data_IF_074270291042
#
_entry.id   IF_074270291042
#
_cell.length_a   1.000
_cell.length_b   1.000
_cell.length_c   1.000
_cell.angle_alpha   90.00
_cell.angle_beta   90.00
_cell.angle_gamma   90.00
#
_symmetry.space_group_name_H-M   'P 1'
#
loop_
_entity.id
_entity.type
_entity.pdbx_description
1 polymer ?
#
# COMPACT_ATOMS: atom_id res chain seq x y z
N UNK A 1 -7.74 41.35 32.71
CA UNK A 1 -6.71 43.19 32.80
C UNK A 1 -5.22 41.89 33.35
N UNK A 2 -4.16 42.19 32.47
CA UNK A 2 -3.16 42.19 33.10
C UNK A 2 -2.01 42.48 32.16
N UNK A 3 -1.78 43.67 31.54
CA UNK A 3 -0.32 44.00 30.20
C UNK A 3 0.71 44.42 31.48
N UNK A 4 1.51 43.16 31.08
CA UNK A 4 2.57 43.17 32.04
C UNK A 4 3.57 44.02 30.79
N UNK A 5 3.84 45.39 31.06
CA UNK A 5 4.51 46.14 30.32
C UNK A 5 5.97 46.42 31.22
N UNK A 6 6.86 45.37 31.02
CA UNK A 6 7.88 45.46 31.70
C UNK A 6 8.66 46.76 30.29
N UNK A 7 9.21 47.84 31.13
CA UNK A 7 9.32 48.87 30.83
C UNK A 7 11.41 48.84 30.97
N UNK A 8 11.78 48.19 30.43
CA UNK A 8 13.02 47.99 30.23
C UNK A 8 13.34 49.53 30.09
N UNK A 9 13.86 50.91 31.20
CA UNK A 9 13.82 51.93 31.12
C UNK A 9 15.82 51.89 30.80
N UNK A 10 15.40 52.43 29.51
CA UNK A 10 17.23 51.98 29.12
C UNK A 10 17.56 53.62 29.56
N UNK A 11 18.98 53.15 30.34
CA UNK A 11 19.79 54.35 30.56
C UNK A 11 20.34 55.37 29.38
N UNK A 12 19.58 56.25 29.11
CA UNK A 12 20.77 56.79 27.99
C UNK A 12 21.77 57.52 29.57
N UNK A 13 23.15 56.50 29.16
CA UNK A 13 23.71 57.26 29.94
C UNK A 13 24.68 57.80 28.68
N UNK A 14 24.64 59.18 28.40
CA UNK A 14 25.90 59.83 28.09
C UNK A 14 26.19 59.64 26.81
N UNK A 15 25.85 60.42 25.48
CA UNK A 15 26.53 60.47 24.38
C UNK A 15 27.91 61.06 24.75
N UNK A 16 28.67 60.75 24.19
CA UNK A 16 30.27 60.93 24.10
C UNK A 16 31.22 59.67 24.96
N UNK A 17 30.97 58.78 25.46
CA UNK A 17 31.89 57.43 25.91
C UNK A 17 32.52 56.87 25.14
N UNK A 18 33.47 56.05 24.69
CA UNK A 18 33.46 55.36 23.51
C UNK A 18 33.40 53.88 24.17
N UNK A 19 32.39 53.14 23.68
CA UNK A 19 31.91 51.64 24.04
C UNK A 19 33.12 50.94 24.67
N UNK A 20 33.09 50.71 25.83
CA UNK A 20 34.06 50.01 26.45
C UNK A 20 34.52 48.26 25.57
N UNK A 21 35.81 48.34 25.04
CA UNK A 21 35.72 47.14 24.59
C UNK A 21 35.38 45.63 24.70
N UNK A 22 35.33 45.29 26.24
CA UNK A 22 34.40 44.50 26.55
C UNK A 22 33.02 44.34 26.34
N UNK A 23 32.46 44.92 26.01
CA UNK A 23 30.85 45.15 25.38
C UNK A 23 31.07 44.83 23.57
N UNK A 24 31.81 45.64 23.40
CA UNK A 24 31.79 45.44 21.75
C UNK A 24 32.62 43.97 21.60
N UNK A 25 33.51 43.48 22.07
CA UNK A 25 33.58 41.90 21.70
C UNK A 25 32.52 41.10 22.48
N UNK A 26 31.81 41.26 23.50
CA UNK A 26 30.95 40.46 23.69
C UNK A 26 29.71 40.58 22.74
N UNK A 27 29.30 41.55 22.41
CA UNK A 27 28.23 41.94 21.36
C UNK A 27 28.48 41.00 19.81
N UNK A 28 29.56 41.44 19.31
CA UNK A 28 30.37 40.65 18.35
C UNK A 28 30.29 39.60 18.74
N UNK A 29 30.36 38.72 19.76
CA UNK A 29 30.19 37.21 20.07
C UNK A 29 29.46 36.23 19.97
N UNK A 30 28.01 37.44 20.45
CA UNK A 30 26.57 37.34 21.04
C UNK A 30 26.07 37.10 19.03
N UNK A 31 26.81 37.94 18.39
CA UNK A 31 26.03 38.33 17.02
C UNK A 31 26.62 37.09 16.12
N UNK A 32 27.58 36.90 16.23
CA UNK A 32 27.92 35.62 15.56
C UNK A 32 27.23 34.03 16.18
N UNK A 33 27.37 34.34 17.31
CA UNK A 33 26.34 32.71 17.98
C UNK A 33 24.98 32.66 17.27
N UNK A 34 24.70 34.17 17.26
CA UNK A 34 23.12 34.04 16.76
C UNK A 34 23.00 33.96 15.05
N UNK A 35 24.06 34.17 14.74
CA UNK A 35 24.06 34.66 12.94
C UNK A 35 24.42 32.50 12.69
N UNK A 36 24.97 32.15 13.13
CA UNK A 36 25.87 30.61 13.35
C UNK A 36 24.27 29.70 13.58
N UNK A 37 23.63 30.17 14.65
CA UNK A 37 22.62 29.41 15.06
C UNK A 37 21.15 29.82 14.03
N UNK A 38 21.12 30.81 13.21
CA UNK A 38 19.93 31.18 12.02
C UNK A 38 20.50 30.43 11.01
N UNK A 39 21.62 30.23 10.62
CA UNK A 39 22.28 29.37 9.46
C UNK A 39 22.12 27.76 9.42
N UNK A 40 22.33 27.71 10.33
CA UNK A 40 21.81 25.74 10.83
C UNK A 40 19.97 25.40 10.84
N UNK A 41 19.22 27.14 11.46
CA UNK A 41 18.18 26.05 11.56
C UNK A 41 17.67 26.78 10.10
N UNK A 42 17.87 27.77 9.25
CA UNK A 42 18.03 27.55 7.62
C UNK A 42 17.51 26.56 7.06
N UNK A 43 19.23 26.29 7.42
CA UNK A 43 19.56 24.83 6.76
C UNK A 43 18.69 23.41 6.64
N UNK A 44 18.47 23.27 8.71
CA UNK A 44 17.33 22.25 8.61
C UNK A 44 16.03 22.40 7.82
N UNK A 45 15.52 24.03 8.11
CA UNK A 45 14.40 24.11 7.52
C UNK A 45 13.80 23.69 6.05
N UNK A 46 15.04 24.19 5.51
CA UNK A 46 15.05 23.76 3.85
C UNK A 46 15.14 22.19 3.75
N UNK A 47 16.24 21.58 4.52
CA UNK A 47 15.90 19.91 4.60
C UNK A 47 14.82 18.90 4.56
N UNK A 48 14.26 19.63 5.39
CA UNK A 48 12.66 19.23 6.20
C UNK A 48 11.92 19.45 4.61
N UNK A 49 11.66 20.92 4.49
CA UNK A 49 10.90 21.37 3.24
C UNK A 49 11.47 20.35 2.41
N UNK A 50 12.32 19.97 2.01
CA UNK A 50 12.81 19.24 0.97
C UNK A 50 12.57 17.54 0.87
N UNK A 51 12.96 17.00 2.04
CA UNK A 51 12.15 15.57 2.38
C UNK A 51 10.86 15.68 2.21
N UNK A 52 10.41 16.68 2.54
CA UNK A 52 8.84 16.65 2.43
C UNK A 52 8.14 16.59 1.29
N UNK A 53 9.24 17.27 0.44
CA UNK A 53 8.58 17.04 -1.26
C UNK A 53 8.70 15.65 -2.05
N UNK A 54 9.98 15.36 -1.38
CA UNK A 54 10.17 13.93 -1.49
C UNK A 54 9.56 12.78 -1.44
N UNK A 55 8.99 13.30 -0.37
CA UNK A 55 8.57 12.19 0.20
C UNK A 55 6.83 12.29 -0.17
N UNK A 56 6.53 13.22 -0.80
CA UNK A 56 5.01 13.77 -1.61
C UNK A 56 5.32 13.11 -2.94
N UNK A 57 6.70 13.41 -3.58
CA UNK A 57 6.42 12.94 -4.84
C UNK A 57 6.51 11.39 -4.92
N UNK A 58 7.40 10.50 -3.51
CA UNK A 58 7.22 8.64 -3.47
C UNK A 58 6.16 8.70 -3.39
N UNK A 59 5.04 9.14 -2.15
CA UNK A 59 3.91 8.90 -2.31
C UNK A 59 3.27 8.04 -3.32
N UNK A 60 3.41 9.17 -4.25
CA UNK A 60 2.11 9.67 -5.59
C UNK A 60 3.16 8.50 -6.56
N UNK A 61 4.10 8.28 -6.55
CA UNK A 61 4.89 6.74 -7.47
C UNK A 61 4.62 5.74 -6.88
N UNK A 62 4.67 5.39 -5.37
CA UNK A 62 4.26 4.18 -5.20
C UNK A 62 2.83 4.07 -5.19
N UNK A 63 1.76 4.83 -4.87
CA UNK A 63 0.66 4.33 -5.41
C UNK A 63 0.09 4.65 -6.61
N UNK A 64 0.54 5.17 -7.61
CA UNK A 64 0.54 4.92 -8.85
C UNK A 64 0.78 3.77 -9.22
N UNK A 65 2.06 3.17 -8.76
CA UNK A 65 2.70 1.69 -9.62
C UNK A 65 2.08 0.98 -8.77
N UNK A 66 1.38 0.96 -7.34
CA UNK A 66 0.45 -0.22 -6.62
C UNK A 66 -1.07 -0.50 -7.17
N UNK A 67 -1.43 0.84 -7.67
CA UNK A 67 -3.02 1.06 -8.12
C UNK A 67 -2.90 0.31 -9.82
N UNK A 68 -1.79 0.57 -10.69
CA UNK A 68 -1.36 0.05 -12.32
C UNK A 68 -1.42 -2.02 -11.54
N UNK A 69 -0.57 -2.13 -10.70
CA UNK A 69 -0.78 -3.22 -10.54
C UNK A 69 -1.44 -3.82 -10.10
N UNK A 70 -2.36 -3.64 -9.30
CA UNK A 70 -3.60 -4.09 -8.90
C UNK A 70 -4.58 -4.07 -9.96
N UNK A 71 -4.77 -3.38 -10.93
CA UNK A 71 -5.81 -3.25 -11.85
C UNK A 71 -5.37 -4.27 -13.04
N UNK A 72 -3.98 -4.45 -13.62
CA UNK A 72 -3.21 -5.28 -13.92
C UNK A 72 -3.58 -7.14 -13.50
N UNK A 73 -3.60 -6.85 -12.47
CA UNK A 73 -3.72 -8.41 -11.85
C UNK A 73 -5.11 -8.30 -11.96
N UNK A 74 -6.34 -7.85 -11.57
CA UNK A 74 -7.53 -7.90 -11.34
C UNK A 74 -7.75 -8.10 -12.90
N UNK A 75 -7.23 -7.49 -13.93
CA UNK A 75 -7.72 -7.70 -15.15
C UNK A 75 -7.64 -8.87 -15.75
N UNK A 76 -6.02 -9.50 -15.40
CA UNK A 76 -5.30 -10.90 -15.91
C UNK A 76 -6.36 -11.55 -14.92
N UNK A 77 -6.85 -11.65 -14.24
CA UNK A 77 -7.73 -12.89 -13.43
C UNK A 77 -8.81 -12.90 -13.94
N UNK A 78 -9.47 -11.83 -14.18
CA UNK A 78 -10.66 -11.61 -15.46
C UNK A 78 -10.55 -12.60 -16.46
N UNK A 79 -9.75 -12.21 -16.80
CA UNK A 79 -8.83 -12.75 -18.61
C UNK A 79 -8.88 -14.35 -18.24
N UNK A 80 -8.08 -14.63 -17.58
CA UNK A 80 -8.01 -16.26 -16.72
C UNK A 80 -9.81 -16.96 -16.20
N UNK A 81 -10.32 -15.95 -15.60
CA UNK A 81 -11.83 -16.81 -15.41
C UNK A 81 -12.51 -16.47 -16.47
N UNK A 82 -12.29 -15.78 -17.59
CA UNK A 82 -13.12 -16.17 -19.15
C UNK A 82 -12.59 -17.15 -19.56
N UNK A 83 -11.36 -17.41 -19.64
CA UNK A 83 -10.57 -18.22 -20.94
C UNK A 83 -10.90 -19.96 -20.11
N UNK A 84 -11.45 -19.74 -18.72
CA UNK A 84 -11.51 -21.35 -17.76
C UNK A 84 -13.01 -21.42 -17.99
N UNK A 85 -13.49 -20.21 -18.10
CA UNK A 85 -15.32 -20.34 -17.99
C UNK A 85 -15.06 -20.97 -19.95
N UNK A 86 -14.51 -20.60 -21.02
CA UNK A 86 -14.80 -21.14 -22.24
C UNK A 86 -14.18 -22.17 -22.28
N UNK A 87 -13.37 -22.75 -21.57
CA UNK A 87 -12.51 -24.23 -21.70
C UNK A 87 -13.33 -25.06 -21.17
N UNK A 88 -14.52 -24.67 -19.94
CA UNK A 88 -14.83 -25.10 -19.34
C UNK A 88 -16.25 -25.73 -20.18
N UNK A 89 -17.12 -25.01 -21.43
CA UNK A 89 -17.76 -24.75 -22.23
C UNK A 89 -17.38 -25.59 -23.33
N UNK A 90 -16.31 -25.49 -24.01
CA UNK A 90 -16.25 -25.68 -24.98
C UNK A 90 -15.24 -27.39 -24.83
N UNK A 91 -15.57 -28.06 -25.75
CA UNK A 91 -15.37 -29.76 -25.86
C UNK A 91 -15.28 -30.74 -24.60
N UNK A 92 -15.75 -31.87 -25.31
CA UNK A 92 -15.76 -33.21 -24.02
C UNK A 92 -17.38 -33.29 -24.29
N UNK A 93 -17.51 -34.45 -23.02
CA UNK A 93 -18.78 -34.99 -22.99
C UNK A 93 -19.49 -33.87 -22.05
N UNK A 94 -20.95 -33.65 -22.34
CA UNK A 94 -21.52 -33.50 -20.60
C UNK A 94 -21.11 -33.51 -19.23
N UNK A 95 -20.45 -34.97 -18.91
CA UNK A 95 -20.13 -35.31 -17.89
C UNK A 95 -18.75 -34.67 -17.55
N UNK A 96 -17.37 -35.03 -18.27
CA UNK A 96 -16.66 -34.16 -18.44
C UNK A 96 -16.34 -32.57 -17.99
N UNK A 97 -17.60 -31.81 -18.35
CA UNK A 97 -18.14 -30.57 -17.57
C UNK A 97 -18.53 -30.66 -16.84
N UNK A 98 -19.39 -31.41 -16.11
CA UNK A 98 -19.76 -31.78 -14.76
C UNK A 98 -18.73 -31.34 -14.28
N UNK A 99 -17.63 -32.24 -14.23
CA UNK A 99 -16.10 -32.61 -13.37
C UNK A 99 -15.59 -31.55 -13.38
N UNK A 100 -15.30 -30.54 -14.30
CA UNK A 100 -15.02 -29.60 -14.00
C UNK A 100 -15.09 -28.37 -12.79
N UNK A 101 -16.71 -28.52 -13.12
CA UNK A 101 -17.70 -27.65 -11.76
C UNK A 101 -17.78 -28.17 -10.52
N UNK A 102 -17.30 -29.52 -10.14
CA UNK A 102 -17.98 -29.75 -9.15
C UNK A 102 -16.04 -30.33 -8.09
N UNK A 103 -16.25 -30.12 -7.08
CA UNK A 103 -14.84 -30.71 -6.02
C UNK A 103 -14.59 -32.25 -6.17
N UNK A 104 -14.02 -33.08 -6.90
CA UNK A 104 -13.65 -34.32 -6.57
C UNK A 104 -12.87 -34.39 -5.81
N UNK A 105 -11.90 -33.78 -5.26
CA UNK A 105 -10.68 -34.04 -4.54
C UNK A 105 -11.15 -34.63 -2.95
N UNK A 106 -12.39 -34.53 -2.55
CA UNK A 106 -12.88 -35.08 -1.23
C UNK A 106 -12.48 -34.72 -0.28
N UNK A 107 -11.40 -33.53 -0.31
CA UNK A 107 -11.17 -32.97 0.97
C UNK A 107 -12.14 -31.83 1.83
N UNK A 108 -12.04 -32.03 3.05
CA UNK A 108 -12.50 -30.69 4.20
C UNK A 108 -14.27 -31.26 4.12
N UNK A 109 -14.94 -30.04 4.90
CA UNK A 109 -16.25 -30.56 5.36
C UNK A 109 -17.94 -31.06 3.96
N UNK A 110 -17.12 -30.79 2.86
CA UNK A 110 -18.08 -31.13 1.53
C UNK A 110 -17.48 -32.43 1.17
N UNK A 111 -16.49 -32.90 1.28
CA UNK A 111 -15.89 -34.40 0.94
C UNK A 111 -16.68 -35.26 1.69
N UNK A 112 -16.66 -35.63 2.53
CA UNK A 112 -17.74 -36.50 3.15
C UNK A 112 -17.09 -37.57 3.63
N UNK A 113 -16.44 -38.59 4.64
CA UNK A 113 -16.04 -39.26 5.40
C UNK A 113 -15.79 -40.55 4.05
N UNK A 114 -15.00 -41.68 4.15
CA UNK A 114 -15.30 -42.92 3.07
C UNK A 114 -16.26 -43.74 3.73
N UNK A 115 -17.01 -44.29 3.18
CA UNK A 115 -18.09 -44.83 3.16
C UNK A 115 -19.18 -44.26 3.02
N UNK A 116 -19.17 -43.15 2.94
CA UNK A 116 -20.76 -42.11 2.61
C UNK A 116 -21.13 -41.96 1.47
N UNK A 117 -22.34 -41.18 1.34
CA UNK A 117 -22.78 -41.04 -0.04
C UNK A 117 -22.09 -39.97 -0.80
N UNK A 118 -21.49 -39.12 -0.34
CA UNK A 118 -20.64 -38.28 -1.03
C UNK A 118 -19.43 -38.59 -1.62
N UNK A 119 -18.65 -39.75 -0.79
CA UNK A 119 -17.75 -40.56 -1.34
C UNK A 119 -18.19 -41.42 -2.81
N UNK A 120 -19.33 -42.73 -2.56
CA UNK A 120 -19.67 -43.03 -3.75
C UNK A 120 -20.17 -42.42 -4.99
N UNK A 121 -20.77 -40.82 -4.55
CA UNK A 121 -21.52 -39.64 -5.94
C UNK A 121 -20.65 -39.66 -6.14
N UNK A 122 -19.47 -39.24 -5.81
CA UNK A 122 -17.76 -38.66 -6.33
C UNK A 122 -17.17 -39.78 -7.36
N UNK A 123 -16.89 -40.62 -6.74
CA UNK A 123 -16.88 -42.36 -7.88
C UNK A 123 -17.64 -42.41 -8.98
N UNK A 124 -18.76 -41.89 -8.46
CA UNK A 124 -19.66 -42.35 -9.48
C UNK A 124 -19.09 -41.20 -10.95
N UNK A 125 -19.32 -40.08 -10.74
CA UNK A 125 -18.73 -38.51 -11.30
C UNK A 125 -17.73 -39.46 -12.04
N UNK A 126 -16.83 -39.38 -11.23
CA UNK A 126 -15.46 -40.10 -11.96
C UNK A 126 -15.45 -40.96 -12.96
N UNK A 127 -16.48 -42.27 -13.05
CA UNK A 127 -16.68 -42.90 -14.07
C UNK A 127 -17.23 -42.63 -15.37
N UNK A 128 -18.45 -41.44 -15.01
CA UNK A 128 -19.35 -41.34 -16.48
C UNK A 128 -18.04 -40.19 -16.73
N UNK A 129 -17.59 -39.28 -16.54
CA UNK A 129 -16.65 -38.62 -16.72
C UNK A 129 -15.49 -39.03 -17.69
N UNK A 130 -15.22 -40.37 -17.55
CA UNK A 130 -14.35 -41.43 -18.73
C UNK A 130 -14.99 -42.03 -19.55
N UNK A 131 -16.38 -42.32 -19.03
CA UNK A 131 -17.12 -43.17 -20.18
C UNK A 131 -17.71 -41.99 -21.45
N UNK A 132 -17.63 -42.21 -22.51
CA UNK A 132 -17.67 -41.11 -24.06
C UNK A 132 -19.22 -42.17 -24.38
N UNK A 133 -19.36 -43.16 -23.89
CA UNK A 133 -20.98 -43.70 -23.99
C UNK A 133 -21.97 -43.40 -23.12
N UNK A 134 -21.54 -42.51 -22.08
CA UNK A 134 -22.45 -42.18 -21.10
C UNK A 134 -23.42 -41.64 -21.13
N UNK A 135 -24.91 -41.79 -20.63
CA UNK A 135 -26.06 -41.29 -20.84
C UNK A 135 -25.93 -39.72 -21.22
N UNK A 136 -26.80 -38.88 -21.96
CA UNK A 136 -26.39 -37.69 -21.59
C UNK A 136 -24.50 -37.27 -22.42
N UNK A 137 -23.89 -37.89 -22.80
CA UNK A 137 -22.38 -37.27 -23.20
C UNK A 137 -22.58 -36.67 -24.51
N UNK A 138 -23.56 -36.94 -25.26
CA UNK A 138 -23.47 -36.26 -26.69
C UNK A 138 -24.92 -34.74 -26.36
N UNK A 139 -24.18 -34.04 -25.89
CA UNK A 139 -25.26 -32.86 -25.79
C UNK A 139 -26.52 -32.71 -26.90
N UNK A 140 -27.77 -32.48 -26.48
CA UNK A 140 -28.88 -32.13 -27.34
C UNK A 140 -28.91 -30.60 -27.56
#
# INVERSE_FOLDING_TARGET
SITNTNHYQAYSSNETEAEPEVITQWRERRDLALAAREEKSAERQAETIKAAQENIDDFYENYNSKKEKSINATRKDAEEFLAKREDTSAGGTSWERIAKLVDLSGKGARGGASGTGKEKFRELLLSLRKDEKAPGATGY
#
